data_IF_120638161578
#
_entry.id   IF_120638161578
#
_cell.length_a   1.000
_cell.length_b   1.000
_cell.length_c   1.000
_cell.angle_alpha   90.00
_cell.angle_beta   90.00
_cell.angle_gamma   90.00
#
_symmetry.space_group_name_H-M   'P 1'
#
loop_
_entity.id
_entity.type
_entity.pdbx_description
1 polymer ?
#
# COMPACT_ATOMS: atom_id res chain seq x y z
N UNK A 1 24.63 -7.10 8.68
CA UNK A 1 23.80 -5.88 8.96
C UNK A 1 23.13 -5.71 7.27
N UNK A 2 21.23 -6.46 6.88
CA UNK A 2 20.97 -6.13 5.99
C UNK A 2 21.51 -4.50 5.42
N UNK A 3 22.03 -4.73 4.08
CA UNK A 3 22.17 -2.94 3.42
C UNK A 3 21.06 -2.30 3.74
N UNK A 4 19.88 -2.33 3.78
CA UNK A 4 18.49 -1.44 3.68
C UNK A 4 18.32 -0.66 4.94
N UNK A 5 19.29 -1.68 6.46
CA UNK A 5 19.06 -0.81 7.49
C UNK A 5 20.57 0.33 7.77
N UNK A 6 21.12 -0.01 7.00
CA UNK A 6 22.42 0.78 7.13
C UNK A 6 22.42 2.53 6.88
N UNK A 7 21.51 2.82 5.68
CA UNK A 7 21.04 4.27 5.41
C UNK A 7 19.60 4.54 6.07
N UNK A 8 19.15 3.66 7.39
CA UNK A 8 18.37 4.50 7.78
C UNK A 8 18.73 5.89 9.24
N UNK A 9 19.87 5.70 9.55
CA UNK A 9 20.25 7.01 9.85
C UNK A 9 20.30 8.02 9.20
N UNK A 10 21.12 7.96 7.82
CA UNK A 10 21.38 8.98 6.77
C UNK A 10 20.30 9.69 6.35
N UNK A 11 18.82 8.58 6.07
CA UNK A 11 17.73 9.16 5.71
C UNK A 11 16.81 9.74 6.77
N UNK A 12 16.84 8.94 8.10
CA UNK A 12 16.50 10.28 8.78
C UNK A 12 17.25 11.23 9.22
N UNK A 13 18.64 11.71 9.33
CA UNK A 13 19.04 12.87 9.46
C UNK A 13 18.94 13.61 8.42
N UNK A 14 18.50 13.45 7.08
CA UNK A 14 18.10 13.74 5.71
C UNK A 14 17.28 14.59 5.81
N UNK A 15 15.85 13.81 6.54
CA UNK A 15 14.64 13.76 6.05
C UNK A 15 14.43 15.09 7.30
N UNK A 16 14.85 15.05 8.62
CA UNK A 16 15.15 15.78 9.61
C UNK A 16 16.45 16.63 9.35
N UNK A 17 17.04 17.52 8.65
CA UNK A 17 18.09 17.87 8.63
C UNK A 17 18.01 19.11 9.55
N UNK A 18 17.08 20.37 9.46
CA UNK A 18 17.00 21.31 10.65
C UNK A 18 17.69 20.90 12.39
N UNK A 19 16.95 19.41 12.55
CA UNK A 19 16.73 19.05 13.74
C UNK A 19 18.37 18.17 13.68
N UNK A 20 18.31 17.74 12.76
CA UNK A 20 19.99 16.89 13.40
C UNK A 20 20.82 18.17 12.97
N UNK A 21 20.96 19.18 13.04
CA UNK A 21 22.11 20.27 13.17
C UNK A 21 21.93 20.94 14.57
N UNK A 22 20.52 21.08 15.13
CA UNK A 22 20.29 21.52 16.63
C UNK A 22 20.90 20.78 17.33
N UNK A 23 20.62 19.05 17.18
CA UNK A 23 21.04 18.34 18.26
C UNK A 23 22.72 18.52 17.69
N UNK A 24 23.09 18.44 16.67
CA UNK A 24 24.89 18.14 16.49
C UNK A 24 25.27 19.87 17.16
N UNK A 25 24.41 20.69 17.07
CA UNK A 25 25.20 22.06 17.63
C UNK A 25 24.99 21.77 19.29
N UNK A 26 24.20 21.28 19.81
CA UNK A 26 24.04 21.56 21.74
C UNK A 26 24.41 20.36 21.88
N UNK A 27 24.86 19.22 21.12
CA UNK A 27 25.82 18.04 21.64
C UNK A 27 27.46 18.36 21.69
N UNK A 28 27.92 19.81 20.36
CA UNK A 28 29.38 20.01 20.28
C UNK A 28 30.21 21.00 21.00
N UNK A 29 28.83 21.98 22.04
CA UNK A 29 29.14 23.15 23.03
C UNK A 29 29.85 22.66 24.25
N UNK A 30 31.18 23.44 24.33
CA UNK A 30 31.87 22.62 25.77
C UNK A 30 31.48 21.92 26.67
N UNK A 31 31.65 20.56 27.27
CA UNK A 31 31.24 19.85 28.15
C UNK A 31 29.49 19.33 27.63
N UNK A 32 29.54 19.42 26.25
CA UNK A 32 27.93 19.28 25.82
C UNK A 32 27.52 17.64 26.05
N UNK A 33 26.25 17.38 26.46
CA UNK A 33 25.44 16.79 26.41
C UNK A 33 25.28 15.96 25.31
N UNK A 34 25.15 14.88 25.12
CA UNK A 34 25.33 14.18 24.09
C UNK A 34 24.27 13.05 24.33
N UNK A 35 23.44 13.08 25.11
CA UNK A 35 21.85 11.85 25.34
C UNK A 35 21.31 12.90 24.48
N UNK A 36 20.66 13.95 24.44
CA UNK A 36 19.57 14.42 23.35
C UNK A 36 19.89 14.22 22.39
N UNK A 37 21.35 13.71 21.45
CA UNK A 37 21.22 13.75 20.09
C UNK A 37 21.25 12.07 20.16
N UNK A 38 21.56 10.80 20.96
CA UNK A 38 21.51 9.80 21.08
C UNK A 38 20.20 9.27 20.89
N UNK A 39 19.53 10.03 22.03
CA UNK A 39 17.79 10.04 22.32
C UNK A 39 17.10 10.33 20.60
N UNK A 40 17.87 10.91 20.03
CA UNK A 40 16.83 11.65 18.57
C UNK A 40 17.48 10.63 17.77
N UNK A 41 18.83 10.25 17.69
CA UNK A 41 19.21 9.02 16.11
C UNK A 41 18.43 7.85 16.58
N UNK A 42 18.43 7.27 18.29
CA UNK A 42 17.77 5.89 18.00
C UNK A 42 16.08 6.18 18.05
N UNK A 43 15.60 7.10 18.01
CA UNK A 43 13.59 7.83 17.81
C UNK A 43 13.66 7.42 16.54
N UNK A 44 14.72 8.40 15.83
CA UNK A 44 14.63 8.10 14.07
C UNK A 44 14.82 6.76 13.94
N UNK A 45 16.08 6.12 14.07
CA UNK A 45 16.29 4.63 13.63
C UNK A 45 15.32 3.37 14.08
N UNK A 46 14.50 3.72 15.18
CA UNK A 46 13.22 2.58 15.66
C UNK A 46 12.22 3.17 14.66
N UNK A 47 11.47 4.68 14.29
CA UNK A 47 10.75 4.82 13.45
C UNK A 47 10.79 4.72 11.71
N UNK A 48 12.42 4.73 11.14
CA UNK A 48 12.70 4.38 9.79
C UNK A 48 12.20 2.82 9.92
N UNK A 49 13.13 1.82 10.92
CA UNK A 49 12.75 0.30 11.22
C UNK A 49 10.89 0.13 10.89
N UNK A 50 10.21 1.19 11.45
CA UNK A 50 8.60 0.66 11.51
C UNK A 50 8.31 1.44 10.18
N UNK A 51 8.91 2.24 9.48
CA UNK A 51 8.54 2.79 8.11
C UNK A 51 8.91 1.68 7.01
N UNK A 52 9.85 0.82 7.62
CA UNK A 52 10.60 -0.43 6.45
C UNK A 52 9.42 -1.22 6.63
N UNK A 53 9.44 -1.77 7.54
CA UNK A 53 8.32 -2.78 8.04
C UNK A 53 6.91 -2.42 7.03
N UNK A 54 6.93 -1.09 7.47
CA UNK A 54 5.10 -1.07 7.09
C UNK A 54 5.27 -0.85 5.02
N UNK A 55 6.20 -0.20 4.28
CA UNK A 55 6.39 -0.61 3.29
C UNK A 55 6.76 -1.99 2.96
N UNK A 56 7.13 -2.87 3.27
CA UNK A 56 7.13 -4.20 3.33
C UNK A 56 6.41 -5.02 2.78
N UNK A 57 5.52 -4.70 4.15
CA UNK A 57 4.07 -4.89 4.10
C UNK A 57 3.02 -4.67 3.13
N UNK A 58 3.22 -3.77 3.21
CA UNK A 58 2.47 -2.86 1.58
C UNK A 58 2.63 -3.76 0.45
N UNK A 59 3.89 -3.89 0.30
CA UNK A 59 3.90 -4.71 -0.94
C UNK A 59 4.17 -6.44 -0.97
N UNK A 60 4.23 -6.88 0.19
CA UNK A 60 3.83 -8.44 0.37
C UNK A 60 2.01 -8.34 0.23
N UNK A 61 1.28 -7.80 0.53
CA UNK A 61 0.12 -7.71 0.57
C UNK A 61 -0.05 -7.66 -0.87
N UNK A 62 -0.17 -6.28 -1.53
CA UNK A 62 0.11 -6.10 -2.95
C UNK A 62 0.35 -7.26 -4.10
N UNK A 63 1.62 -7.65 -3.68
CA UNK A 63 1.79 -9.25 -4.60
C UNK A 63 0.74 -10.21 -4.31
N UNK A 64 0.26 -10.70 -2.34
CA UNK A 64 -0.57 -11.62 -2.33
C UNK A 64 -2.23 -11.36 -3.19
N UNK A 65 -2.42 -9.98 -3.18
CA UNK A 65 -3.24 -9.83 -3.74
C UNK A 65 -3.80 -10.23 -5.30
N UNK A 66 -2.53 -9.80 -5.85
CA UNK A 66 -2.30 -9.84 -7.47
C UNK A 66 -2.29 -11.47 -7.83
N UNK A 67 -1.57 -12.60 -6.54
CA UNK A 67 -1.79 -13.64 -6.68
C UNK A 67 -3.21 -13.95 -6.51
N UNK A 68 -3.72 -13.95 -5.94
CA UNK A 68 -5.28 -14.34 -5.35
C UNK A 68 -5.96 -13.87 -6.59
N UNK A 69 -5.59 -12.89 -6.52
CA UNK A 69 -6.71 -12.14 -8.49
C UNK A 69 -6.60 -13.25 -9.60
N UNK A 70 -5.16 -13.62 -9.68
CA UNK A 70 -5.29 -14.73 -10.61
C UNK A 70 -5.52 -15.84 -10.60
N UNK A 71 -5.61 -16.34 -9.39
CA UNK A 71 -5.70 -17.46 -9.21
C UNK A 71 -7.15 -17.60 -8.89
N UNK A 72 -7.84 -16.83 -8.47
CA UNK A 72 -9.55 -17.53 -8.84
C UNK A 72 -10.11 -17.40 -9.60
N UNK A 73 -9.40 -16.31 -10.67
CA UNK A 73 -9.62 -16.69 -12.37
C UNK A 73 -9.07 -17.20 -12.96
N UNK A 74 -8.45 -18.23 -12.69
CA UNK A 74 -7.38 -19.14 -13.32
C UNK A 74 -8.77 -20.40 -14.37
N UNK A 75 -9.19 -20.58 -13.58
CA UNK A 75 -9.93 -21.57 -13.60
C UNK A 75 -11.08 -20.95 -14.84
N UNK A 76 -11.62 -19.62 -15.09
CA UNK A 76 -12.19 -19.02 -15.79
C UNK A 76 -11.53 -18.39 -16.65
N UNK A 77 -11.98 -19.00 -18.13
CA UNK A 77 -10.87 -18.47 -19.58
C UNK A 77 -11.89 -17.45 -20.44
N UNK A 78 -12.86 -17.38 -20.05
CA UNK A 78 -13.78 -16.33 -21.00
C UNK A 78 -13.56 -14.99 -21.11
N UNK A 79 -13.98 -14.53 -22.01
CA UNK A 79 -14.22 -13.58 -22.35
C UNK A 79 -14.27 -12.42 -21.49
N UNK A 80 -15.08 -13.06 -20.68
CA UNK A 80 -15.93 -11.74 -19.50
C UNK A 80 -14.95 -11.92 -18.42
N UNK A 81 -14.74 -12.99 -18.04
CA UNK A 81 -13.83 -13.53 -17.39
C UNK A 81 -12.31 -12.83 -17.03
N UNK A 82 -11.91 -12.62 -17.92
CA UNK A 82 -10.35 -11.89 -18.46
C UNK A 82 -10.54 -10.66 -18.04
N UNK A 83 -11.84 -9.75 -19.15
CA UNK A 83 -11.79 -8.46 -18.77
C UNK A 83 -12.01 -8.30 -16.97
N UNK A 84 -13.16 -8.87 -16.54
CA UNK A 84 -13.46 -8.83 -14.37
C UNK A 84 -11.93 -8.88 -14.16
N UNK A 85 -11.40 -9.68 -14.30
CA UNK A 85 -9.71 -9.78 -13.84
C UNK A 85 -9.26 -8.53 -13.98
N UNK A 86 -8.66 -8.18 -15.31
CA UNK A 86 -8.23 -6.76 -15.29
C UNK A 86 -8.86 -5.51 -15.25
N UNK A 87 -10.18 -5.30 -15.42
CA UNK A 87 -10.87 -4.41 -14.22
C UNK A 87 -10.27 -4.66 -12.93
N UNK A 88 -10.40 -5.86 -12.20
CA UNK A 88 -9.85 -5.55 -10.72
C UNK A 88 -8.30 -5.37 -10.72
N UNK A 89 -7.52 -5.86 -11.25
CA UNK A 89 -5.97 -5.29 -11.05
C UNK A 89 -5.74 -4.26 -11.30
N UNK A 90 -6.55 -3.33 -12.09
CA UNK A 90 -6.46 -2.00 -12.70
C UNK A 90 -7.13 -0.98 -10.99
N UNK A 91 -7.98 -1.23 -10.47
CA UNK A 91 -8.62 -1.05 -9.20
C UNK A 91 -7.79 -0.98 -8.14
N UNK A 92 -6.76 -2.69 -8.20
CA UNK A 92 -5.95 -2.73 -7.23
C UNK A 92 -4.53 -1.96 -7.34
N UNK A 93 -4.12 -1.60 -8.57
CA UNK A 93 -3.05 -0.95 -8.83
C UNK A 93 -3.12 0.68 -8.11
N UNK A 94 -4.05 1.41 -8.70
CA UNK A 94 -4.10 2.67 -7.85
C UNK A 94 -5.44 2.57 -6.47
N UNK A 95 -5.54 2.09 -6.24
CA UNK A 95 -6.03 1.37 -4.59
C UNK A 95 -7.58 2.17 -5.14
N UNK A 96 -7.97 2.89 -5.81
CA UNK A 96 -9.38 4.06 -5.74
C UNK A 96 -9.34 3.51 -7.13
N UNK A 97 -10.49 3.37 -8.00
CA UNK A 97 -11.36 3.72 -8.66
C UNK A 97 -12.36 4.60 -8.86
N UNK A 98 -11.96 5.74 -9.05
CA UNK A 98 -12.93 7.03 -8.97
C UNK A 98 -14.45 6.52 -9.76
N UNK A 99 -15.13 7.15 -9.84
CA UNK A 99 -16.62 7.31 -9.90
C UNK A 99 -16.40 7.72 -11.39
N UNK A 100 -15.90 9.50 -11.65
CA UNK A 100 -15.61 10.11 -12.62
C UNK A 100 -14.83 9.70 -13.30
N UNK A 101 -13.72 8.94 -13.03
CA UNK A 101 -12.80 8.64 -14.18
C UNK A 101 -13.47 7.03 -14.94
N UNK A 102 -14.16 6.55 -14.18
CA UNK A 102 -15.20 5.19 -14.90
C UNK A 102 -15.29 5.48 -16.70
N UNK A 103 -15.38 6.67 -16.97
CA UNK A 103 -16.01 6.94 -18.36
C UNK A 103 -14.40 7.01 -19.20
N UNK A 104 -13.44 7.10 -18.48
CA UNK A 104 -11.94 7.47 -19.40
C UNK A 104 -11.37 5.66 -19.45
N UNK A 105 -11.55 5.05 -17.90
CA UNK A 105 -10.88 3.83 -18.07
C UNK A 105 -12.04 3.00 -19.08
N UNK A 106 -13.42 2.85 -18.90
CA UNK A 106 -14.09 2.30 -19.89
C UNK A 106 -13.24 2.38 -21.49
N UNK A 107 -12.78 3.26 -21.59
CA UNK A 107 -12.31 3.54 -23.10
C UNK A 107 -10.94 3.02 -23.46
N UNK A 108 -10.73 2.54 -22.35
CA UNK A 108 -8.97 1.68 -22.16
C UNK A 108 -9.11 0.42 -22.15
N UNK A 109 -9.84 0.05 -20.87
CA UNK A 109 -10.14 -1.81 -21.04
C UNK A 109 -11.45 -1.97 -21.71
N UNK A 110 -12.33 -1.53 -21.65
CA UNK A 110 -13.66 -1.60 -22.31
C UNK A 110 -13.81 -1.43 -23.89
N UNK A 111 -12.98 -0.74 -24.35
CA UNK A 111 -13.02 -0.24 -25.87
C UNK A 111 -13.96 -0.92 -26.67
N UNK A 112 -14.99 -0.40 -27.48
CA UNK A 112 -16.06 -0.96 -27.54
C UNK A 112 -16.61 -1.57 -26.86
N UNK A 113 -17.01 -1.27 -25.97
CA UNK A 113 -18.44 -2.26 -24.82
C UNK A 113 -18.91 -0.81 -24.69
N UNK A 114 -19.92 -0.94 -23.97
CA UNK A 114 -21.35 -0.20 -23.13
C UNK A 114 -20.83 0.30 -22.10
N UNK A 115 -21.14 1.29 -21.35
CA UNK A 115 -21.31 1.55 -19.92
C UNK A 115 -21.75 0.66 -18.97
N UNK A 116 -23.11 -0.39 -19.61
CA UNK A 116 -23.96 -1.38 -19.45
C UNK A 116 -22.92 -2.23 -18.54
N UNK A 117 -21.96 -2.53 -19.87
CA UNK A 117 -20.86 -3.92 -19.31
C UNK A 117 -20.36 -3.50 -18.01
N UNK A 118 -19.37 -2.33 -18.22
CA UNK A 118 -19.03 -1.87 -16.82
C UNK A 118 -19.71 -1.75 -15.52
N UNK A 119 -21.02 -1.53 -15.70
CA UNK A 119 -21.38 -1.33 -14.85
C UNK A 119 -21.61 -3.20 -14.20
N UNK A 120 -22.27 -4.12 -15.01
CA UNK A 120 -22.63 -5.07 -14.66
C UNK A 120 -21.06 -6.18 -14.06
N UNK A 121 -20.02 -5.82 -14.86
CA UNK A 121 -18.84 -6.26 -14.32
C UNK A 121 -18.48 -5.77 -13.00
N UNK A 122 -18.62 -4.37 -12.25
CA UNK A 122 -18.73 -4.30 -10.69
C UNK A 122 -19.37 -4.46 -10.59
N UNK A 123 -20.69 -4.98 -10.40
CA UNK A 123 -21.98 -5.64 -9.85
C UNK A 123 -21.23 -6.89 -9.55
N UNK A 124 -20.71 -7.68 -10.42
CA UNK A 124 -20.19 -9.17 -9.93
C UNK A 124 -18.90 -9.08 -8.88
N UNK A 125 -18.31 -8.28 -9.48
CA UNK A 125 -17.28 -8.21 -8.31
C UNK A 125 -17.36 -7.62 -7.29
N UNK A 126 -18.38 -7.03 -7.02
CA UNK A 126 -18.96 -6.28 -5.53
C UNK A 126 -19.56 -7.44 -5.19
N UNK A 127 -20.37 -8.30 -5.68
CA UNK A 127 -20.62 -9.76 -5.38
C UNK A 127 -20.18 -10.39 -5.17
N UNK A 128 -19.43 -11.01 -5.47
CA UNK A 128 -18.64 -11.53 -5.22
C UNK A 128 -17.57 -10.89 -3.75
N UNK A 129 -17.37 -10.08 -3.47
CA UNK A 129 -16.81 -9.73 -2.08
C UNK A 129 -15.45 -9.14 -2.64
N UNK A 130 -15.20 -8.68 -3.91
CA UNK A 130 -13.31 -8.99 -4.66
C UNK A 130 -13.34 -7.31 -4.36
N UNK A 131 -14.43 -6.39 -4.65
CA UNK A 131 -14.24 -5.09 -4.13
C UNK A 131 -15.36 -4.34 -3.45
N UNK A 132 -15.27 -3.40 -2.63
CA UNK A 132 -15.70 -2.49 -2.17
C UNK A 132 -16.45 -0.92 -2.58
N UNK A 133 -17.34 -0.64 -2.38
CA UNK A 133 -17.98 0.51 -2.77
C UNK A 133 -18.13 1.87 -1.79
N UNK A 134 -17.18 3.03 -1.87
CA UNK A 134 -17.17 4.16 -1.51
C UNK A 134 -18.16 5.32 -2.12
N UNK A 135 -18.73 6.29 -1.36
CA UNK A 135 -19.40 7.78 -1.76
C UNK A 135 -18.36 8.01 -2.80
N UNK A 136 -16.67 7.75 -2.88
CA UNK A 136 -15.86 8.58 -3.94
C UNK A 136 -15.28 7.46 -4.75
N UNK A 137 -15.54 5.93 -5.39
CA UNK A 137 -15.19 5.10 -6.10
C UNK A 137 -15.04 3.31 -5.41
N UNK A 138 -14.63 3.09 -5.81
CA UNK A 138 -14.44 1.28 -5.71
C UNK A 138 -12.81 0.81 -5.25
N UNK A 139 -12.82 0.54 -4.34
CA UNK A 139 -11.53 0.05 -3.56
C UNK A 139 -11.47 -1.94 -3.86
N UNK A 140 -9.86 -2.39 -3.55
CA UNK A 140 -9.89 -3.78 -3.48
C UNK A 140 -10.55 -4.34 -2.33
N UNK A 141 -11.06 -4.92 -2.26
CA UNK A 141 -11.56 -5.67 -0.67
C UNK A 141 -10.92 -6.48 -0.41
N UNK A 142 -9.47 -6.09 0.60
CA UNK A 142 -8.49 -6.53 1.17
C UNK A 142 -8.70 -7.72 2.30
N UNK A 143 -10.30 -7.57 2.65
CA UNK A 143 -10.58 -8.83 4.09
C UNK A 143 -10.76 -10.21 3.31
N UNK A 144 -10.97 -10.11 1.93
CA UNK A 144 -10.79 -11.68 1.40
C UNK A 144 -9.57 -11.97 1.51
N UNK A 145 -8.35 -11.44 1.93
CA UNK A 145 -7.05 -11.92 2.48
C UNK A 145 -6.93 -11.90 3.79
N UNK A 146 -7.69 -11.94 5.03
CA UNK A 146 -7.63 -11.99 5.97
C UNK A 146 -6.61 -13.19 6.90
N UNK A 147 -7.05 -14.69 5.67
CA UNK A 147 -6.94 -15.79 5.84
C UNK A 147 -5.13 -16.07 6.10
N UNK A 148 -4.65 -15.18 5.04
CA UNK A 148 -3.15 -14.76 4.64
C UNK A 148 -2.45 -13.96 5.76
N UNK A 149 -2.98 -12.86 6.31
CA UNK A 149 -2.71 -11.78 7.18
C UNK A 149 -1.88 -12.67 8.12
N UNK A 150 -0.49 -12.37 8.94
CA UNK A 150 0.55 -12.77 9.97
C UNK A 150 -0.59 -12.42 11.14
N UNK A 151 -0.26 -13.19 11.84
CA UNK A 151 -0.99 -12.70 13.38
C UNK A 151 -0.13 -11.45 14.30
N UNK A 152 -1.56 -10.47 13.77
CA UNK A 152 -1.35 -9.12 14.65
C UNK A 152 -1.46 -9.51 15.90
N UNK A 153 0.00 -9.47 17.17
CA UNK A 153 -0.42 -9.61 18.76
C UNK A 153 -0.64 -8.07 18.80
N UNK A 154 -2.06 -7.75 19.20
CA UNK A 154 -2.31 -6.74 19.45
C UNK A 154 -1.25 -6.14 20.84
N UNK A 155 -0.70 -5.44 20.53
CA UNK A 155 0.07 -4.67 21.97
C UNK A 155 -1.48 -3.89 22.55
N UNK A 156 -2.16 -4.47 23.83
CA UNK A 156 -2.61 -3.91 24.39
C UNK A 156 -1.55 -3.05 24.99
N UNK A 157 -1.90 -1.41 24.87
CA UNK A 157 -1.74 -0.40 25.29
C UNK A 157 -2.73 -0.12 27.00
#
# INVERSE_FOLDING_TARGET
>A
MPSSAAHLLSNHYNETRNEYYRQLDTASRNGGDILPFINYAVQGFVDQIRNQIKHIRTEQLRIVWINYVHSRFKTLSSRKDRRRRDLLLHISEFGLLHKNIIGVMALKIYAGKTVTTLKRDIGYLRSEELIEETLTGYFPNLKALTAFLPVQRRVVE
#
